data_IF_197145098200
#
_entry.id   IF_197145098200
#
_cell.length_a   1.000
_cell.length_b   1.000
_cell.length_c   1.000
_cell.angle_alpha   90.00
_cell.angle_beta   90.00
_cell.angle_gamma   90.00
#
_symmetry.space_group_name_H-M   'P 1'
#
loop_
_entity.id
_entity.type
_entity.pdbx_description
1 polymer ?
#
# COMPACT_ATOMS: atom_id res chain seq x y z
N UNK A 1 19.80 4.95 -3.61
CA UNK A 1 18.55 5.66 -2.97
C UNK A 1 19.36 6.77 -2.03
N UNK A 2 19.35 7.88 -3.24
CA UNK A 2 20.18 9.17 -2.40
C UNK A 2 19.06 9.39 -0.84
N UNK A 3 19.90 9.35 0.04
CA UNK A 3 19.29 9.22 1.74
C UNK A 3 19.41 11.46 1.71
N UNK A 4 18.72 11.43 1.13
CA UNK A 4 18.01 12.99 1.11
C UNK A 4 17.21 12.95 2.82
N UNK A 5 17.07 13.71 3.46
CA UNK A 5 16.57 13.69 4.70
C UNK A 5 14.74 14.05 4.13
N UNK A 6 13.90 13.38 4.40
CA UNK A 6 12.39 13.74 3.99
C UNK A 6 12.43 15.26 5.07
N UNK A 7 11.86 16.04 3.92
CA UNK A 7 11.66 17.37 4.76
C UNK A 7 10.43 17.43 5.65
N UNK A 8 10.38 17.91 6.99
CA UNK A 8 9.49 17.76 7.82
C UNK A 8 7.94 18.02 7.08
N UNK A 9 6.63 17.36 7.26
CA UNK A 9 5.81 18.08 6.90
C UNK A 9 5.30 19.61 7.43
N UNK A 10 4.97 20.27 6.35
CA UNK A 10 4.09 22.11 6.43
C UNK A 10 3.18 21.81 6.95
N UNK A 11 2.30 22.55 7.92
CA UNK A 11 0.83 23.13 8.34
C UNK A 11 0.10 22.47 7.01
N UNK A 12 0.27 23.32 6.04
CA UNK A 12 -0.76 23.03 4.77
C UNK A 12 -0.79 21.22 4.74
N UNK A 13 0.43 20.87 4.79
CA UNK A 13 0.91 19.11 3.86
C UNK A 13 -0.24 18.36 5.16
N UNK A 14 -0.06 18.83 6.22
CA UNK A 14 -1.05 18.34 7.63
C UNK A 14 -2.70 18.18 7.61
N UNK A 15 -3.09 19.67 6.66
CA UNK A 15 -4.13 19.68 6.50
C UNK A 15 -4.94 18.72 4.77
N UNK A 16 -3.99 19.42 4.25
CA UNK A 16 -4.28 18.74 2.81
C UNK A 16 -4.58 16.99 3.27
N UNK A 17 -3.06 16.76 4.33
CA UNK A 17 -3.44 14.94 4.06
C UNK A 17 -4.42 14.78 5.22
N UNK A 18 -4.97 15.33 6.26
CA UNK A 18 -6.29 15.64 6.29
C UNK A 18 -7.46 15.08 5.63
N UNK A 19 -7.60 16.03 4.55
CA UNK A 19 -8.42 16.04 3.61
C UNK A 19 -8.31 14.38 2.77
N UNK A 20 -6.99 14.11 3.03
CA UNK A 20 -6.97 12.62 1.96
C UNK A 20 -7.31 11.20 2.98
N UNK A 21 -7.19 11.82 4.16
CA UNK A 21 -7.45 10.76 4.93
C UNK A 21 -8.93 10.60 5.34
N UNK A 22 -9.59 11.52 5.44
CA UNK A 22 -10.95 11.74 4.96
C UNK A 22 -11.58 11.58 3.69
N UNK A 23 -10.80 11.10 2.62
CA UNK A 23 -11.62 10.84 1.65
C UNK A 23 -11.27 9.08 1.29
N UNK A 24 -10.14 9.18 2.57
CA UNK A 24 -9.67 6.99 2.39
C UNK A 24 -10.86 6.87 3.36
N UNK A 25 -11.30 7.43 4.45
CA UNK A 25 -11.89 6.82 5.21
C UNK A 25 -13.41 6.49 4.96
N UNK A 26 -14.09 7.91 4.14
CA UNK A 26 -15.02 7.98 3.50
C UNK A 26 -15.23 7.31 2.10
N UNK A 27 -14.34 6.06 2.13
CA UNK A 27 -14.23 5.58 0.61
C UNK A 27 -14.21 6.07 -0.71
N UNK A 28 -14.32 7.54 -0.98
CA UNK A 28 -13.86 8.64 -1.96
C UNK A 28 -12.77 8.40 -2.60
N UNK A 29 -11.94 7.66 -2.27
CA UNK A 29 -10.58 7.09 -2.45
C UNK A 29 -9.58 5.96 -2.02
N UNK A 30 -8.88 5.16 -2.61
CA UNK A 30 -8.34 4.08 -2.30
C UNK A 30 -7.09 3.91 -2.83
N UNK A 31 -6.37 3.64 -1.68
CA UNK A 31 -4.82 3.19 -2.19
C UNK A 31 -4.50 1.88 -2.51
N UNK A 32 -4.02 1.84 -4.18
CA UNK A 32 -3.68 0.75 -5.12
C UNK A 32 -2.23 0.80 -4.58
N UNK A 33 -1.52 -0.95 -4.33
CA UNK A 33 -0.37 -1.18 -4.35
C UNK A 33 0.25 -1.53 -5.53
N UNK A 34 1.55 -1.56 -5.81
CA UNK A 34 1.67 -2.03 -6.81
C UNK A 34 2.84 -3.35 -6.30
N UNK A 35 2.60 -4.69 -6.09
CA UNK A 35 2.76 -5.70 -5.15
C UNK A 35 4.12 -6.27 -5.54
N UNK A 36 4.46 -6.29 -7.34
CA UNK A 36 5.95 -6.47 -6.97
C UNK A 36 7.09 -5.89 -6.61
N UNK A 37 6.44 -4.24 -7.04
CA UNK A 37 7.38 -3.10 -6.42
C UNK A 37 7.48 -2.98 -4.86
N UNK A 38 6.59 -3.41 -4.00
CA UNK A 38 7.06 -2.97 -2.38
C UNK A 38 7.21 -4.62 -1.90
N UNK A 39 7.15 -5.46 -2.47
CA UNK A 39 7.28 -7.17 -2.12
C UNK A 39 8.59 -7.79 -2.27
N UNK A 40 9.32 -7.00 -2.29
CA UNK A 40 11.26 -6.90 -2.34
C UNK A 40 11.92 -6.29 -1.02
N UNK A 41 12.78 -7.80 -0.83
CA UNK A 41 13.75 -7.03 -0.14
C UNK A 41 14.07 -5.79 0.23
N UNK A 42 14.48 -4.88 1.01
CA UNK A 42 14.79 -3.70 1.43
C UNK A 42 13.52 -2.67 1.30
N UNK A 43 12.43 -3.00 1.01
CA UNK A 43 11.44 -2.24 0.81
C UNK A 43 10.55 -2.20 2.35
N UNK A 44 10.40 -1.00 2.67
CA UNK A 44 9.82 -0.81 4.24
C UNK A 44 8.37 -1.41 4.32
N UNK A 45 7.69 -1.99 3.56
CA UNK A 45 6.95 -2.53 3.53
C UNK A 45 6.90 -4.30 3.14
N UNK A 46 8.08 -4.81 3.05
CA UNK A 46 8.31 -5.63 2.74
C UNK A 46 7.97 -6.90 4.34
N UNK A 47 7.60 -7.77 4.48
CA UNK A 47 7.16 -8.77 5.65
C UNK A 47 7.44 -9.78 4.99
N UNK A 48 8.41 -10.76 5.52
CA UNK A 48 9.24 -12.10 5.17
C UNK A 48 8.19 -13.48 5.23
N UNK A 49 7.70 -13.26 6.55
CA UNK A 49 6.74 -14.13 6.70
C UNK A 49 4.99 -14.54 5.41
N UNK A 50 5.05 -13.06 5.07
CA UNK A 50 4.08 -13.17 3.86
C UNK A 50 4.37 -13.69 3.01
N UNK A 51 5.69 -14.50 2.65
CA UNK A 51 6.51 -15.11 1.21
C UNK A 51 6.89 -16.76 1.95
N UNK A 52 7.41 -16.81 3.48
CA UNK A 52 7.92 -17.89 3.82
C UNK A 52 6.70 -18.71 4.68
N UNK A 53 5.82 -18.18 5.23
CA UNK A 53 4.59 -18.66 5.54
C UNK A 53 3.54 -19.81 4.79
N UNK A 54 3.13 -19.42 3.13
CA UNK A 54 2.61 -20.24 2.36
C UNK A 54 3.05 -21.60 1.65
N UNK A 55 4.64 -21.19 2.05
CA UNK A 55 5.54 -22.89 1.57
C UNK A 55 5.94 -23.20 3.04
N UNK A 56 6.01 -22.97 4.15
CA UNK A 56 6.30 -23.66 5.43
C UNK A 56 5.07 -24.40 5.46
N UNK A 57 3.97 -24.15 5.17
CA UNK A 57 2.98 -24.40 5.43
C UNK A 57 2.56 -25.65 4.11
N UNK A 58 2.62 -25.55 2.86
CA UNK A 58 3.13 -26.44 2.31
C UNK A 58 3.50 -27.71 2.37
N UNK A 59 5.10 -27.59 3.19
CA UNK A 59 5.93 -28.08 3.42
C UNK A 59 5.38 -29.57 4.59
N UNK A 60 4.65 -28.74 5.33
CA UNK A 60 4.44 -29.14 6.65
C UNK A 60 3.37 -29.80 6.62
N UNK A 61 2.35 -29.75 5.54
CA UNK A 61 1.35 -30.37 4.78
C UNK A 61 1.52 -31.90 4.18
N UNK A 62 2.64 -31.68 3.06
CA UNK A 62 3.29 -32.52 2.27
C UNK A 62 3.78 -33.61 3.64
N UNK A 63 4.93 -33.10 4.43
CA UNK A 63 5.37 -34.10 5.78
C UNK A 63 4.71 -34.84 6.30
N UNK A 64 3.25 -34.39 6.76
CA UNK A 64 2.21 -35.09 7.35
C UNK A 64 1.35 -35.79 6.69
N UNK A 65 1.27 -35.41 5.01
CA UNK A 65 0.81 -36.61 4.20
C UNK A 65 1.80 -37.56 3.97
N UNK A 66 3.15 -37.42 3.93
CA UNK A 66 4.41 -38.46 4.13
C UNK A 66 4.38 -39.33 5.48
N UNK A 67 4.16 -38.81 6.59
CA UNK A 67 4.06 -39.67 7.66
C UNK A 67 2.88 -40.77 7.81
N UNK A 68 1.98 -40.31 7.49
CA UNK A 68 0.43 -40.63 7.71
C UNK A 68 -0.30 -41.62 6.72
N UNK A 69 0.31 -41.30 5.60
CA UNK A 69 -0.20 -42.11 4.15
C UNK A 69 1.07 -43.05 3.55
N UNK A 70 2.09 -42.18 2.30
CA UNK A 70 2.98 -42.80 2.43
C UNK A 70 3.83 -41.63 1.22
N UNK A 71 4.99 -42.06 1.00
CA UNK A 71 6.03 -41.10 0.46
C UNK A 71 5.85 -40.81 -1.07
N UNK A 72 4.80 -41.10 -1.64
CA UNK A 72 4.48 -40.80 -3.16
C UNK A 72 3.27 -39.56 -2.99
N UNK A 73 2.46 -40.08 -1.86
CA UNK A 73 0.97 -39.27 -1.61
C UNK A 73 1.48 -38.14 -1.70
N UNK A 74 2.44 -37.92 -0.11
CA UNK A 74 3.36 -36.73 0.16
C UNK A 74 4.18 -36.29 -1.20
N UNK A 75 4.93 -36.91 -1.81
CA UNK A 75 5.70 -35.86 -2.32
C UNK A 75 4.83 -35.78 -4.09
N UNK A 76 4.05 -36.02 -4.36
CA UNK A 76 2.78 -35.70 -5.44
C UNK A 76 2.03 -34.46 -4.75
N UNK A 77 1.27 -34.38 -3.43
CA UNK A 77 1.03 -33.34 -2.98
C UNK A 77 1.76 -32.09 -3.08
N UNK A 78 3.19 -32.56 -2.59
CA UNK A 78 4.35 -31.21 -2.43
C UNK A 78 3.99 -30.23 -3.93
N UNK A 79 4.29 -31.49 -4.71
CA UNK A 79 4.59 -30.84 -6.10
C UNK A 79 3.64 -30.13 -6.96
N UNK A 80 2.30 -30.57 -6.85
CA UNK A 80 0.94 -30.36 -6.76
C UNK A 80 0.67 -28.40 -6.47
N UNK A 81 1.05 -28.60 -4.85
CA UNK A 81 0.65 -26.95 -4.11
C UNK A 81 1.58 -26.39 -4.38
N UNK A 82 3.34 -26.75 -4.58
CA UNK A 82 4.28 -25.84 -5.08
C UNK A 82 3.94 -24.82 -6.66
N UNK A 83 3.38 -25.85 -6.93
CA UNK A 83 2.54 -25.20 -8.90
C UNK A 83 1.39 -24.65 -8.40
N UNK A 84 0.34 -24.96 -7.65
CA UNK A 84 -0.76 -24.16 -7.11
C UNK A 84 -0.50 -22.71 -6.36
N UNK A 85 0.81 -22.76 -5.72
CA UNK A 85 1.42 -21.80 -5.06
C UNK A 85 2.05 -20.74 -6.02
N UNK A 86 2.85 -20.92 -7.47
CA UNK A 86 3.19 -20.15 -7.82
C UNK A 86 2.56 -19.49 -8.95
N UNK A 87 1.42 -20.16 -9.60
CA UNK A 87 0.41 -19.53 -10.11
C UNK A 87 -0.49 -18.66 -9.26
N UNK A 88 -0.97 -18.73 -8.20
CA UNK A 88 -1.76 -18.25 -6.91
C UNK A 88 -1.47 -17.12 -6.07
N UNK A 89 0.51 -17.27 -5.49
CA UNK A 89 0.61 -16.31 -5.04
C UNK A 89 0.18 -14.80 -5.21
N UNK A 90 0.36 -14.47 -6.34
CA UNK A 90 0.00 -12.88 -6.54
C UNK A 90 -1.14 -12.51 -6.31
N UNK A 91 -1.79 -13.49 -6.41
CA UNK A 91 -3.53 -12.86 -6.11
C UNK A 91 -3.94 -13.00 -4.63
N UNK A 92 -3.29 -14.18 -3.98
CA UNK A 92 -3.48 -14.06 -2.59
C UNK A 92 -2.89 -13.20 -2.15
N UNK A 93 -1.81 -12.69 -2.00
CA UNK A 93 -1.00 -12.00 -1.40
C UNK A 93 -1.60 -10.13 -1.65
N UNK A 94 -1.28 -9.98 -2.34
CA UNK A 94 -1.82 -8.85 -3.24
C UNK A 94 -2.52 -7.86 -1.81
N UNK A 95 -4.09 -8.42 -2.19
CA UNK A 95 -5.39 -7.60 -0.76
C UNK A 95 -4.64 -7.36 0.66
N UNK A 96 -3.80 -8.49 1.50
CA UNK A 96 -3.28 -8.66 2.88
C UNK A 96 -2.44 -7.50 2.74
N UNK A 97 -1.60 -7.49 1.14
CA UNK A 97 -0.43 -6.54 1.30
C UNK A 97 -0.93 -4.90 1.35
N UNK A 98 -1.75 -4.91 1.15
CA UNK A 98 -2.58 -3.07 0.46
C UNK A 98 -3.26 -3.09 1.77
N UNK A 99 -4.50 -3.82 2.26
CA UNK A 99 -4.68 -3.83 3.79
C UNK A 99 -3.66 -3.36 4.68
N UNK A 100 -2.61 -3.70 4.96
CA UNK A 100 -1.15 -3.82 5.70
C UNK A 100 -0.77 -2.65 5.35
N UNK A 101 -0.23 -2.13 3.85
CA UNK A 101 0.32 -0.54 3.72
C UNK A 101 -0.69 0.20 4.00
N UNK A 102 -2.37 0.20 3.52
CA UNK A 102 -3.25 1.27 3.93
C UNK A 102 -3.23 1.62 5.57
N UNK A 103 -3.18 0.82 5.99
CA UNK A 103 -3.37 0.48 8.03
C UNK A 103 -2.19 1.36 8.88
N UNK A 104 -0.86 1.02 7.81
CA UNK A 104 0.54 1.93 8.39
C UNK A 104 0.50 3.54 7.48
N UNK A 105 0.01 3.41 6.74
CA UNK A 105 0.20 4.81 5.72
C UNK A 105 -0.94 6.03 6.72
N UNK A 106 -2.15 5.61 6.50
CA UNK A 106 -2.95 6.13 6.74
C UNK A 106 -3.43 7.16 7.95
N UNK A 107 -2.77 6.78 9.24
CA UNK A 107 -3.05 7.40 10.23
C UNK A 107 -2.17 8.70 10.27
N UNK A 108 -0.88 8.08 9.64
CA UNK A 108 0.32 9.68 9.95
C UNK A 108 0.90 9.96 8.46
N UNK A 109 0.95 11.19 8.57
CA UNK A 109 1.66 12.04 7.33
C UNK A 109 3.12 11.60 6.74
N UNK A 110 4.03 11.47 8.28
CA UNK A 110 5.54 10.82 7.74
C UNK A 110 5.66 9.58 7.04
N UNK A 111 4.74 8.87 7.41
CA UNK A 111 4.51 7.55 7.36
C UNK A 111 3.81 7.29 6.09
N UNK A 112 3.07 8.30 5.31
CA UNK A 112 2.53 8.20 4.22
C UNK A 112 3.86 9.21 3.00
N UNK A 113 4.53 10.15 3.76
CA UNK A 113 5.58 10.31 2.91
C UNK A 113 6.84 9.79 2.50
N UNK A 114 7.15 9.16 3.77
CA UNK A 114 8.25 7.84 3.52
C UNK A 114 7.68 6.78 2.47
N UNK A 115 6.22 6.22 2.60
CA UNK A 115 5.78 5.47 1.28
C UNK A 115 5.77 6.51 -0.16
N UNK A 116 5.28 7.40 0.30
CA UNK A 116 5.36 8.03 -1.13
C UNK A 116 6.54 8.54 -1.80
N UNK A 117 7.49 8.61 -1.27
CA UNK A 117 8.86 8.74 -1.86
C UNK A 117 9.30 7.33 -2.19
N UNK A 118 9.18 6.55 -1.24
CA UNK A 118 9.38 4.64 -1.96
C UNK A 118 9.05 5.00 -3.01
N UNK A 119 7.33 5.14 -3.43
CA UNK A 119 6.67 4.81 -4.50
C UNK A 119 6.13 3.23 -4.25
N UNK A 120 5.39 2.74 -5.59
CA UNK A 120 4.80 1.58 -5.70
C UNK A 120 3.42 2.21 -5.01
N UNK A 121 2.78 2.82 -4.91
CA UNK A 121 1.93 3.72 -4.23
C UNK A 121 0.89 4.36 -5.32
N UNK A 122 -0.49 4.40 -5.53
CA UNK A 122 -1.52 5.47 -6.10
C UNK A 122 -2.60 5.52 -5.34
N UNK A 123 -3.03 6.65 -5.53
CA UNK A 123 -4.63 7.21 -5.13
C UNK A 123 -5.18 6.89 -6.19
N UNK A 124 -6.24 6.31 -5.95
CA UNK A 124 -7.22 6.12 -7.45
C UNK A 124 -8.58 6.39 -6.68
N UNK A 125 -8.92 7.54 -7.65
CA UNK A 125 -10.66 8.10 -6.89
C UNK A 125 -11.89 6.32 -7.36
N UNK A 126 -12.27 6.45 -6.41
CA UNK A 126 -13.24 5.49 -6.14
C UNK A 126 -14.35 5.57 -7.48
N UNK A 127 -14.84 7.10 -7.41
CA UNK A 127 -16.05 7.22 -8.80
C UNK A 127 -15.37 6.81 -10.06
N UNK A 128 -14.28 7.47 -10.41
CA UNK A 128 -13.36 6.59 -11.77
C UNK A 128 -12.31 6.39 -11.64
N UNK A 129 -11.96 5.17 -11.75
CA UNK A 129 -10.63 4.53 -11.52
C UNK A 129 -9.60 4.61 -12.84
N UNK A 130 -9.68 6.02 -13.90
CA UNK A 130 -8.99 6.47 -14.37
C UNK A 130 -8.02 7.55 -13.91
N UNK A 131 -8.86 8.43 -12.92
CA UNK A 131 -8.33 9.48 -12.38
C UNK A 131 -7.42 8.90 -10.94
N UNK A 132 -5.81 9.00 -11.25
CA UNK A 132 -5.08 8.28 -10.00
C UNK A 132 -3.61 8.87 -9.89
N UNK A 133 -3.33 9.01 -9.43
CA UNK A 133 -2.09 9.67 -8.69
C UNK A 133 -0.61 8.67 -8.03
N UNK A 134 -0.01 8.70 -8.81
CA UNK A 134 1.00 7.48 -8.92
C UNK A 134 2.49 8.27 -7.72
N UNK A 135 2.83 7.19 -7.24
CA UNK A 135 4.18 7.81 -5.99
C UNK A 135 5.17 7.08 -7.16
N UNK A 136 6.14 7.69 -6.80
CA UNK A 136 6.78 8.66 -6.44
C UNK A 136 6.68 10.40 -7.56
N UNK A 137 6.33 10.25 -8.71
CA UNK A 137 6.31 10.99 -9.61
C UNK A 137 5.18 12.22 -9.10
N UNK A 138 4.21 11.59 -8.77
CA UNK A 138 2.82 12.50 -8.99
C UNK A 138 2.58 12.92 -7.43
N UNK A 139 1.96 14.58 -7.67
CA UNK A 139 1.72 15.64 -6.50
C UNK A 139 0.66 14.74 -6.04
N UNK A 140 0.65 14.50 -4.46
CA UNK A 140 -0.76 13.86 -4.16
C UNK A 140 -1.23 15.21 -3.19
N UNK A 141 -0.32 16.62 -3.51
CA UNK A 141 -1.36 17.64 -2.84
C UNK A 141 -2.45 18.09 -3.46
N UNK A 142 -1.87 18.24 -5.20
CA UNK A 142 -2.58 18.54 -6.21
C UNK A 142 -3.41 17.61 -6.49
N UNK A 143 -3.51 16.09 -5.91
CA UNK A 143 -4.52 15.64 -6.28
C UNK A 143 -5.54 15.51 -5.31
N UNK A 144 -5.31 15.86 -4.34
CA UNK A 144 -6.15 15.96 -3.57
C UNK A 144 -6.78 17.71 -3.25
N UNK A 145 -6.12 18.24 -3.14
CA UNK A 145 -6.63 19.64 -3.82
C UNK A 145 -8.28 19.54 -4.77
N UNK A 146 -7.68 18.88 -5.79
CA UNK A 146 -8.18 19.40 -7.03
C UNK A 146 -9.91 18.63 -7.26
N UNK A 147 -9.66 16.87 -6.25
CA UNK A 147 -10.87 15.96 -6.38
C UNK A 147 -11.10 15.83 -4.83
N UNK A 148 -10.88 16.32 -3.83
CA UNK A 148 -11.13 16.44 -2.37
C UNK A 148 -11.00 17.62 -1.64
N UNK A 149 -11.45 18.86 -2.25
CA UNK A 149 -11.17 20.11 -1.55
C UNK A 149 -12.41 20.12 -0.71
N UNK A 150 -13.41 19.89 -0.89
CA UNK A 150 -14.73 19.83 0.03
C UNK A 150 -14.42 19.34 1.40
N UNK A 151 -13.14 18.77 1.46
CA UNK A 151 -12.74 17.61 2.60
C UNK A 151 -11.54 17.85 3.61
N UNK A 152 -11.10 19.19 2.65
CA UNK A 152 -9.76 19.86 3.27
C UNK A 152 -10.55 20.81 4.36
N UNK A 153 -10.24 20.97 5.78
CA UNK A 153 -10.93 22.14 6.95
C UNK A 153 -10.32 23.96 6.24
N UNK A 154 -11.67 24.64 5.95
CA UNK A 154 -11.41 26.02 5.21
C UNK A 154 -10.16 26.87 6.23
N UNK A 155 -10.88 26.63 7.52
CA UNK A 155 -9.69 27.19 8.93
C UNK A 155 -8.53 27.14 8.51
N UNK A 156 -7.61 26.65 7.67
CA UNK A 156 -6.37 25.77 7.66
C UNK A 156 -5.81 26.13 6.54
N UNK A 157 -7.01 26.62 5.17
CA UNK A 157 -5.87 27.44 3.97
C UNK A 157 -5.31 28.56 3.93
N UNK A 158 -4.67 29.43 3.76
CA UNK A 158 -4.27 30.56 3.80
C UNK A 158 -4.99 30.97 3.15
N UNK A 159 -6.07 31.58 4.09
CA UNK A 159 -6.47 33.19 3.60
C UNK A 159 -5.50 34.15 2.68
N UNK A 160 -5.92 34.09 1.33
CA UNK A 160 -5.41 35.13 0.74
C UNK A 160 -5.54 36.50 0.84
N UNK A 161 -4.15 36.57 1.39
CA UNK A 161 -4.25 38.13 1.87
C UNK A 161 -5.03 39.11 1.10
N UNK A 162 -6.43 39.95 1.20
CA UNK A 162 -6.36 40.77 0.34
C UNK A 162 -5.51 42.03 0.38
N UNK A 163 -5.08 41.48 -0.68
CA UNK A 163 -4.27 42.41 -0.83
C UNK A 163 -5.13 44.20 -1.90
N UNK A 164 -5.75 44.29 -1.34
CA UNK A 164 -6.81 45.20 -1.75
C UNK A 164 -6.53 46.53 -0.49
N UNK A 165 -6.48 48.01 -0.79
CA UNK A 165 -6.51 49.19 -0.49
C UNK A 165 -5.54 49.01 0.47
#
# INVERSE_FOLDING_TARGET
MNKIPIPPPTKEDMVVFQGLQRALVEKKAFIKVNFKKLNRFKSPFFNPWENVLPLLTILIISLLLMIFRNLVIGTTALLVMCFVYALCMPYFLEPFMQNRVTKRIVPRIEKFLIAWRYGGISIVLTADPKYFCQAPLGSWKQFTISYFSDLIPEELMPKEEEKNA
#
